data_IF_914775412701
#
_entry.id   IF_914775412701
#
_cell.length_a   1.000
_cell.length_b   1.000
_cell.length_c   1.000
_cell.angle_alpha   90.00
_cell.angle_beta   90.00
_cell.angle_gamma   90.00
#
_symmetry.space_group_name_H-M   'P 1'
#
loop_
_entity.id
_entity.type
_entity.pdbx_description
1 polymer ?
#
# COMPACT_ATOMS: atom_id res chain seq x y z
N UNK A 1 -15.08 28.25 17.25
CA UNK A 1 -13.98 27.99 16.25
C UNK A 1 -12.84 27.24 16.48
N UNK A 2 -12.59 26.75 17.85
CA UNK A 2 -11.58 25.98 17.91
C UNK A 2 -11.84 24.28 17.56
N UNK A 3 -13.17 23.80 16.82
CA UNK A 3 -13.03 22.61 16.44
C UNK A 3 -12.74 22.69 14.84
N UNK A 4 -12.95 23.83 14.48
CA UNK A 4 -12.49 24.37 13.16
C UNK A 4 -10.71 23.79 12.71
N UNK A 5 -10.08 24.42 13.54
CA UNK A 5 -8.51 24.45 14.04
C UNK A 5 -8.08 23.23 13.64
N UNK A 6 -8.72 22.29 14.71
CA UNK A 6 -8.52 20.90 14.53
C UNK A 6 -9.03 19.96 13.70
N UNK A 7 -10.21 20.76 12.63
CA UNK A 7 -10.28 19.71 11.69
C UNK A 7 -9.52 19.82 10.81
N UNK A 8 -8.95 21.86 10.42
CA UNK A 8 -7.99 21.98 9.69
C UNK A 8 -6.38 21.05 9.74
N UNK A 9 -6.22 20.99 11.11
CA UNK A 9 -4.90 20.40 11.24
C UNK A 9 -5.17 18.50 11.19
N UNK A 10 -6.18 17.91 11.08
CA UNK A 10 -6.53 16.73 11.21
C UNK A 10 -6.32 16.29 9.35
N UNK A 11 -6.56 17.91 8.70
CA UNK A 11 -6.74 17.34 6.99
C UNK A 11 -5.25 17.50 6.66
N UNK A 12 -4.37 18.82 6.97
CA UNK A 12 -3.08 18.70 6.81
C UNK A 12 -2.17 17.47 7.60
N UNK A 13 -2.32 17.26 8.44
CA UNK A 13 -1.68 15.55 8.87
C UNK A 13 -2.01 14.64 7.50
N UNK A 14 -3.73 14.56 7.09
CA UNK A 14 -4.14 13.44 6.62
C UNK A 14 -3.06 13.93 5.01
N UNK A 15 -3.03 14.58 4.88
CA UNK A 15 -2.58 15.05 3.15
C UNK A 15 -0.68 14.99 3.55
N UNK A 16 0.07 15.16 4.32
CA UNK A 16 0.95 14.90 4.63
C UNK A 16 1.30 13.66 4.38
N UNK A 17 0.56 12.40 4.91
CA UNK A 17 0.54 11.04 5.18
C UNK A 17 0.04 10.29 4.02
N UNK A 18 -0.66 11.07 3.37
CA UNK A 18 -1.04 10.46 1.94
C UNK A 18 0.26 11.24 0.77
N UNK A 19 0.85 11.79 0.97
CA UNK A 19 2.08 12.49 0.22
C UNK A 19 3.11 11.54 0.16
N UNK A 20 3.43 11.08 1.24
CA UNK A 20 4.70 10.01 1.60
C UNK A 20 3.70 8.45 1.04
N UNK A 21 2.67 8.16 1.37
CA UNK A 21 2.15 7.10 0.63
C UNK A 21 2.56 7.21 -0.87
N UNK A 22 2.23 8.36 -1.17
CA UNK A 22 2.16 8.40 -3.02
C UNK A 22 3.65 8.56 -3.62
N UNK A 23 4.47 9.21 -2.53
CA UNK A 23 5.95 9.30 -2.83
C UNK A 23 6.63 7.91 -2.82
N UNK A 24 6.76 7.22 -1.42
CA UNK A 24 6.86 5.53 -1.76
C UNK A 24 6.26 4.78 -3.06
N UNK A 25 4.68 5.05 -2.94
CA UNK A 25 4.28 4.40 -4.27
C UNK A 25 5.29 4.55 -5.66
N UNK A 26 5.54 5.76 -5.96
CA UNK A 26 6.61 6.35 -6.74
C UNK A 26 7.44 5.85 -6.96
N UNK A 27 8.46 5.45 -6.03
CA UNK A 27 9.88 5.49 -5.98
C UNK A 27 9.63 3.93 -6.06
N UNK A 28 8.90 3.02 -5.96
CA UNK A 28 8.45 1.67 -6.02
C UNK A 28 7.85 1.11 -7.25
N UNK A 29 7.69 1.67 -7.70
CA UNK A 29 6.66 1.53 -9.40
C UNK A 29 7.25 0.55 -10.21
N UNK A 30 8.43 0.79 -10.62
CA UNK A 30 9.33 -0.39 -11.40
C UNK A 30 9.55 -1.76 -10.62
N UNK A 31 9.52 -1.88 -8.99
CA UNK A 31 9.91 -2.82 -8.67
C UNK A 31 8.66 -3.72 -8.87
N UNK A 32 9.45 -5.29 -9.29
CA UNK A 32 8.93 -6.49 -9.71
C UNK A 32 8.24 -6.91 -8.84
N UNK A 33 6.98 -7.00 -8.66
CA UNK A 33 6.04 -7.67 -7.41
C UNK A 33 5.31 -6.77 -6.56
N UNK A 34 6.17 -5.16 -7.11
CA UNK A 34 5.72 -4.08 -5.55
C UNK A 34 4.22 -4.06 -5.73
N UNK A 35 3.30 -4.42 -4.69
CA UNK A 35 2.26 -3.35 -4.34
C UNK A 35 2.13 -2.42 -3.40
N UNK A 36 1.21 -1.37 -4.57
CA UNK A 36 0.75 -0.53 -3.42
C UNK A 36 0.26 -0.30 -2.75
N UNK A 37 0.84 0.94 -1.72
CA UNK A 37 -0.02 1.35 -0.16
C UNK A 37 -1.28 1.70 -0.55
N UNK A 38 -2.12 1.52 -0.14
CA UNK A 38 -3.45 2.55 -0.66
C UNK A 38 -3.49 3.49 0.61
N UNK A 39 -2.90 3.52 1.56
CA UNK A 39 -2.61 4.66 2.48
C UNK A 39 -4.20 4.60 3.66
N UNK A 40 -3.90 5.29 4.73
CA UNK A 40 -5.17 5.31 5.19
C UNK A 40 -6.10 5.86 4.73
N UNK A 41 -7.34 5.10 4.51
CA UNK A 41 -8.87 5.56 3.85
C UNK A 41 -9.07 6.79 5.17
N UNK A 42 -9.09 8.07 4.83
CA UNK A 42 -10.10 8.56 5.91
C UNK A 42 -11.46 8.30 6.40
N UNK A 43 -11.39 7.30 7.73
CA UNK A 43 -12.61 6.77 8.40
C UNK A 43 -13.98 8.16 8.07
N UNK A 44 -13.47 9.69 7.84
CA UNK A 44 -14.61 10.48 7.58
C UNK A 44 -15.42 9.73 5.89
N UNK A 45 -14.53 9.56 4.94
CA UNK A 45 -15.70 9.10 3.47
C UNK A 45 -16.00 7.79 3.70
N UNK A 46 -15.58 6.77 4.71
CA UNK A 46 -16.28 5.61 4.66
C UNK A 46 -17.73 5.96 5.81
N UNK A 47 -17.36 6.89 6.71
CA UNK A 47 -18.55 7.01 7.49
C UNK A 47 -19.72 7.85 6.78
N UNK A 48 -18.71 8.67 5.67
CA UNK A 48 -20.18 9.32 4.82
C UNK A 48 -20.55 8.53 3.59
N UNK A 49 -19.89 7.76 3.15
CA UNK A 49 -20.57 6.50 2.32
C UNK A 49 -21.70 5.55 3.02
N UNK A 50 -21.40 5.53 4.69
CA UNK A 50 -22.76 4.73 4.84
C UNK A 50 -24.08 5.94 5.33
N UNK A 51 -23.41 7.18 5.43
CA UNK A 51 -24.77 7.78 5.95
C UNK A 51 -24.79 9.02 5.07
N UNK A 52 -25.42 8.72 3.87
CA UNK A 52 -26.15 9.36 2.69
C UNK A 52 -26.68 11.02 3.16
N UNK A 53 -26.90 11.17 4.45
CA UNK A 53 -28.12 12.09 4.93
C UNK A 53 -27.22 13.44 5.74
N UNK A 54 -25.90 13.51 6.02
CA UNK A 54 -25.16 14.09 6.96
C UNK A 54 -24.41 14.97 6.34
N UNK A 55 -24.51 16.36 6.58
CA UNK A 55 -22.92 16.55 5.86
C UNK A 55 -22.29 16.93 7.20
N UNK A 56 -21.50 16.02 7.38
CA UNK A 56 -20.58 15.78 8.65
C UNK A 56 -19.78 16.25 8.17
N UNK A 57 -19.22 17.38 8.94
CA UNK A 57 -17.66 18.19 8.88
C UNK A 57 -16.85 17.38 9.44
N UNK A 58 -16.10 16.90 7.89
CA UNK A 58 -15.27 15.49 8.32
C UNK A 58 -14.58 15.28 9.35
N UNK A 59 -14.58 14.19 10.97
CA UNK A 59 -13.61 13.99 11.40
C UNK A 59 -12.77 12.54 10.62
N UNK A 60 -11.64 13.05 10.43
CA UNK A 60 -10.49 12.29 9.59
C UNK A 60 -10.19 11.72 11.09
N UNK A 61 -10.24 10.55 11.20
CA UNK A 61 -10.09 9.52 12.43
C UNK A 61 -8.61 8.24 11.60
N UNK A 62 -7.81 8.50 12.09
CA UNK A 62 -6.83 7.69 11.67
C UNK A 62 -7.31 6.39 11.63
N UNK A 63 -6.63 5.23 10.74
CA UNK A 63 -6.63 4.43 10.69
C UNK A 63 -5.64 3.54 10.64
N UNK A 64 -4.66 3.27 11.48
CA UNK A 64 -3.38 2.83 11.70
C UNK A 64 -2.94 1.62 10.78
N UNK A 65 -3.98 0.68 9.83
CA UNK A 65 -4.01 -0.13 9.40
C UNK A 65 -3.48 0.49 7.89
N UNK A 66 -2.12 -0.05 8.12
CA UNK A 66 -1.76 -0.51 6.08
C UNK A 66 -2.51 -1.23 5.30
N UNK A 67 -3.47 -0.65 4.41
CA UNK A 67 -4.22 -1.20 3.41
C UNK A 67 -2.94 -1.30 2.01
N UNK A 68 -2.59 -2.75 1.39
CA UNK A 68 -2.00 -2.64 0.16
C UNK A 68 -2.99 -3.19 -0.75
N UNK A 69 -2.53 -2.91 -2.42
CA UNK A 69 -3.82 -3.50 -3.28
C UNK A 69 -3.64 -4.91 -3.09
N UNK A 70 -4.60 -5.65 -3.45
CA UNK A 70 -4.38 -6.76 -3.88
C UNK A 70 -4.90 -7.49 -4.77
N UNK A 71 -5.00 -6.25 -5.62
CA UNK A 71 -5.84 -6.89 -7.01
C UNK A 71 -4.31 -7.20 -7.88
N UNK A 72 -4.70 -8.00 -8.91
CA UNK A 72 -2.86 -8.91 -9.44
C UNK A 72 -2.68 -7.63 -10.58
N UNK A 73 -1.21 -7.52 -10.75
CA UNK A 73 -0.94 -6.77 -11.76
C UNK A 73 -0.88 -7.35 -12.45
N UNK A 74 -0.29 -6.45 -14.00
CA UNK A 74 -0.11 -7.02 -15.70
C UNK A 74 1.41 -8.26 -15.42
N UNK A 75 1.15 -9.22 -15.95
CA UNK A 75 2.37 -10.37 -15.94
C UNK A 75 3.19 -9.88 -17.11
N UNK A 76 4.74 -9.59 -16.92
CA UNK A 76 5.15 -9.29 -18.36
C UNK A 76 6.10 -10.85 -18.52
N UNK A 77 6.42 -11.23 -19.89
CA UNK A 77 6.94 -12.37 -19.60
C UNK A 77 8.65 -11.54 -20.10
N UNK A 78 9.48 -12.38 -19.35
CA UNK A 78 11.12 -11.59 -19.18
C UNK A 78 12.26 -12.74 -19.76
N UNK A 79 11.39 -13.53 -20.25
CA UNK A 79 12.71 -14.96 -21.48
C UNK A 79 13.61 -15.32 -20.21
N UNK A 80 13.38 -14.47 -18.68
CA UNK A 80 14.75 -15.48 -18.20
C UNK A 80 14.03 -16.27 -17.33
N UNK A 81 14.94 -17.90 -17.25
CA UNK A 81 14.33 -18.93 -16.50
C UNK A 81 14.53 -19.15 -15.04
N UNK A 82 15.05 -17.66 -14.42
CA UNK A 82 14.71 -17.87 -12.71
C UNK A 82 13.94 -16.74 -12.90
N UNK A 83 12.88 -16.12 -13.42
CA UNK A 83 12.07 -14.89 -13.67
C UNK A 83 10.74 -16.26 -13.00
N UNK A 84 10.33 -15.68 -12.02
CA UNK A 84 9.00 -16.38 -11.72
C UNK A 84 7.86 -15.45 -11.30
N UNK A 85 7.04 -15.65 -11.28
CA UNK A 85 5.48 -14.89 -11.10
C UNK A 85 4.59 -15.90 -10.94
N UNK A 86 3.43 -15.77 -9.76
CA UNK A 86 1.91 -15.91 -9.12
C UNK A 86 1.32 -15.46 -9.85
N UNK A 87 0.20 -16.42 -10.61
CA UNK A 87 -0.85 -16.14 -10.96
C UNK A 87 -1.69 -16.04 -10.24
N UNK A 88 -2.42 -14.78 -9.79
CA UNK A 88 -3.87 -14.96 -8.66
C UNK A 88 -3.23 -14.22 -7.94
N UNK A 89 -3.67 -14.89 -6.53
CA UNK A 89 -3.62 -14.35 -4.97
C UNK A 89 -2.20 -15.39 -4.40
N UNK A 90 -1.75 -15.05 -3.75
CA UNK A 90 -0.40 -15.98 -2.97
C UNK A 90 0.86 -14.87 -2.98
N UNK A 91 1.72 -15.67 -2.42
CA UNK A 91 3.39 -15.14 -1.86
C UNK A 91 4.44 -16.29 -2.20
N UNK A 92 5.67 -15.33 -2.36
CA UNK A 92 6.49 -16.83 -1.66
C UNK A 92 7.12 -16.16 -0.38
N UNK A 93 6.67 -17.62 0.00
CA UNK A 93 8.17 -17.28 1.23
C UNK A 93 9.90 -17.49 0.85
N UNK A 94 10.35 -16.79 1.94
CA UNK A 94 11.40 -15.99 1.66
C UNK A 94 12.17 -16.48 3.18
N UNK A 95 13.54 -17.25 3.60
CA UNK A 95 13.73 -16.83 4.48
C UNK A 95 15.57 -16.05 4.23
N UNK A 96 14.85 -15.44 4.86
CA UNK A 96 16.11 -13.97 5.06
C UNK A 96 16.97 -14.71 6.84
N UNK A 97 17.69 -13.79 7.29
CA UNK A 97 19.01 -13.75 8.19
C UNK A 97 17.84 -13.97 9.63
N UNK A 98 16.82 -13.05 9.56
CA UNK A 98 15.88 -13.04 10.07
C UNK A 98 14.43 -14.10 10.20
N UNK A 99 13.00 -13.43 10.56
CA UNK A 99 12.04 -14.53 10.81
C UNK A 99 11.61 -14.44 9.01
N UNK A 100 10.90 -15.37 8.64
CA UNK A 100 10.44 -15.68 7.30
C UNK A 100 9.44 -14.91 7.17
N UNK A 101 9.78 -14.21 5.85
CA UNK A 101 8.91 -13.10 5.43
C UNK A 101 8.24 -13.57 3.93
N UNK A 102 7.06 -13.08 3.76
CA UNK A 102 6.50 -13.34 2.47
C UNK A 102 6.98 -11.89 0.97
N UNK A 103 6.82 -12.69 0.27
CA UNK A 103 7.31 -11.44 -1.24
C UNK A 103 6.33 -11.89 -2.65
N UNK A 104 6.14 -10.80 -3.16
CA UNK A 104 5.76 -11.40 -4.22
C UNK A 104 7.07 -10.73 -5.43
N UNK A 105 8.02 -10.52 -5.09
CA UNK A 105 9.03 -10.19 -5.61
C UNK A 105 9.75 -11.85 -6.74
N UNK A 106 9.68 -11.87 -7.84
CA UNK A 106 10.30 -12.96 -8.66
C UNK A 106 11.58 -12.84 -9.41
N UNK A 107 12.09 -12.04 -9.45
CA UNK A 107 13.16 -11.96 -10.15
C UNK A 107 14.21 -12.37 -9.09
N UNK A 108 14.77 -13.67 -9.71
CA UNK A 108 15.41 -14.56 -8.59
C UNK A 108 16.96 -14.25 -9.24
N UNK A 109 18.03 -13.66 -8.81
CA UNK A 109 19.37 -14.16 -8.76
C UNK A 109 19.96 -15.48 -8.15
N UNK A 110 20.97 -16.23 -8.15
CA UNK A 110 21.67 -16.92 -8.41
C UNK A 110 22.87 -16.66 -7.69
N UNK A 111 23.32 -16.50 -6.36
CA UNK A 111 24.45 -16.52 -5.92
C UNK A 111 25.64 -17.09 -6.33
N UNK A 112 26.79 -16.58 -6.58
CA UNK A 112 28.25 -17.05 -6.75
C UNK A 112 28.46 -18.96 -5.84
N UNK A 113 28.25 -18.96 -5.05
CA UNK A 113 27.87 -20.01 -3.92
C UNK A 113 26.97 -20.66 -3.74
N UNK A 114 26.44 -20.77 -4.82
CA UNK A 114 24.58 -21.52 -5.10
C UNK A 114 23.44 -21.18 -4.52
#
# INVERSE_FOLDING_TARGET
MDKLIYTAFNTVNNIYDNRSVRSQNLANVNVPGYRRDIGAKSVGTAFLDNFNTLQTRGLAIRDDKNYFESDPGVLSQTDLPTDIAIRGDGYFFVRGLGEPSLTRRGDLNVSPDG
#
